data_IF_821545850469
#
_entry.id   IF_821545850469
#
_cell.length_a   1.000
_cell.length_b   1.000
_cell.length_c   1.000
_cell.angle_alpha   90.00
_cell.angle_beta   90.00
_cell.angle_gamma   90.00
#
_symmetry.space_group_name_H-M   'P 1'
#
loop_
_entity.id
_entity.type
_entity.pdbx_description
1 polymer ?
#
# COMPACT_ATOMS: atom_id res chain seq x y z
N UNK A 1 -19.60 -9.57 2.58
CA UNK A 1 -20.13 -8.77 1.95
C UNK A 1 -20.87 -8.39 1.14
N UNK A 2 -20.06 -8.89 0.20
CA UNK A 2 -20.99 -9.01 -1.10
C UNK A 2 -19.67 -10.11 -1.84
N UNK A 3 -21.06 -10.84 -2.65
CA UNK A 3 -20.65 -12.50 -3.49
C UNK A 3 -19.65 -12.34 -4.57
N UNK A 4 -19.58 -10.48 -4.84
CA UNK A 4 -18.40 -10.59 -6.17
C UNK A 4 -17.25 -9.59 -5.51
N UNK A 5 -17.39 -8.39 -5.13
CA UNK A 5 -16.65 -7.24 -4.95
C UNK A 5 -15.85 -7.29 -3.31
N UNK A 6 -16.61 -7.85 -2.63
CA UNK A 6 -16.06 -8.30 -0.69
C UNK A 6 -16.22 -9.72 -0.39
N UNK A 7 -16.21 -10.88 -1.05
CA UNK A 7 -16.30 -12.23 -0.76
C UNK A 7 -16.40 -13.04 0.53
N UNK A 8 -16.13 -11.76 1.45
CA UNK A 8 -15.63 -12.23 2.90
C UNK A 8 -16.85 -11.43 3.85
N UNK A 9 -16.92 -12.55 5.11
CA UNK A 9 -17.82 -11.61 6.30
C UNK A 9 -17.20 -10.68 6.59
N UNK A 10 -18.19 -9.56 7.94
CA UNK A 10 -17.12 -8.63 8.77
C UNK A 10 -16.55 -8.87 9.35
N UNK A 11 -16.36 -9.87 9.65
CA UNK A 11 -15.43 -10.59 10.92
C UNK A 11 -13.88 -10.92 10.43
N UNK A 12 -14.23 -11.44 9.09
CA UNK A 12 -12.67 -11.78 8.70
C UNK A 12 -12.17 -10.13 7.94
N UNK A 13 -12.97 -9.09 7.23
CA UNK A 13 -12.19 -8.29 6.67
C UNK A 13 -11.61 -7.16 8.42
N UNK A 14 -12.89 -7.29 9.72
CA UNK A 14 -12.37 -6.37 10.74
C UNK A 14 -11.06 -6.81 11.24
N UNK A 15 -10.85 -8.11 11.57
CA UNK A 15 -9.17 -9.09 11.71
C UNK A 15 -8.52 -8.93 11.25
N UNK A 16 -8.06 -8.36 9.77
CA UNK A 16 -7.51 -7.64 9.17
C UNK A 16 -7.27 -6.10 9.14
N UNK A 17 -8.18 -5.63 9.84
CA UNK A 17 -8.01 -4.03 9.65
C UNK A 17 -7.55 -3.42 10.96
N UNK A 18 -5.82 -2.53 10.64
CA UNK A 18 -5.11 -2.37 11.72
C UNK A 18 -6.00 -0.96 12.65
N UNK A 19 -5.77 -0.96 13.93
CA UNK A 19 -5.80 -0.20 15.22
C UNK A 19 -5.24 0.77 14.37
N UNK A 20 -5.43 1.83 15.26
CA UNK A 20 -4.78 3.44 15.46
C UNK A 20 -4.09 3.66 16.25
N UNK A 21 -2.86 4.07 16.61
CA UNK A 21 -1.93 4.10 17.58
C UNK A 21 -1.71 5.99 17.35
N UNK A 22 -2.54 7.28 18.12
CA UNK A 22 -1.74 8.32 18.00
C UNK A 22 -3.09 9.34 17.23
N UNK A 23 -4.47 9.69 17.47
CA UNK A 23 -4.98 10.67 17.58
C UNK A 23 -5.82 11.06 16.19
N UNK A 24 -6.22 10.01 15.30
CA UNK A 24 -7.01 10.11 14.31
C UNK A 24 -7.99 9.33 13.66
N UNK A 25 -9.11 9.82 13.08
CA UNK A 25 -9.76 8.78 12.83
C UNK A 25 -9.59 7.40 11.55
N UNK A 26 -9.32 5.93 12.19
CA UNK A 26 -9.77 4.99 11.69
C UNK A 26 -9.89 4.45 12.77
N UNK A 27 -11.21 4.40 13.46
CA UNK A 27 -12.25 3.10 13.85
C UNK A 27 -12.17 2.07 12.79
N UNK A 28 -11.74 0.49 13.09
CA UNK A 28 -12.00 -0.54 12.37
C UNK A 28 -13.29 -0.55 11.56
N UNK A 29 -14.41 -0.02 12.53
CA UNK A 29 -15.71 0.29 11.72
C UNK A 29 -16.03 1.26 10.80
N UNK A 30 -15.14 2.59 11.00
CA UNK A 30 -15.01 3.40 10.19
C UNK A 30 -14.69 2.73 8.43
N UNK A 31 -13.65 1.81 8.64
CA UNK A 31 -12.98 1.02 7.58
C UNK A 31 -14.46 0.26 7.25
N UNK A 32 -14.86 -0.63 7.81
CA UNK A 32 -16.42 -1.03 7.01
C UNK A 32 -16.97 -0.37 6.56
N UNK A 33 -17.22 0.80 7.29
CA UNK A 33 -18.39 1.49 7.11
C UNK A 33 -18.02 2.34 5.17
N UNK A 34 -17.23 2.13 5.26
CA UNK A 34 -16.52 2.81 3.67
C UNK A 34 -17.31 1.67 2.63
N UNK A 35 -16.95 -0.07 2.94
CA UNK A 35 -16.83 -0.57 2.13
C UNK A 35 -19.10 -0.90 1.88
N UNK A 36 -19.17 -1.23 3.22
CA UNK A 36 -21.03 -0.58 3.46
C UNK A 36 -21.71 0.22 2.71
N UNK A 37 -21.22 1.48 3.07
CA UNK A 37 -21.90 2.80 1.95
C UNK A 37 -21.78 2.66 0.62
N UNK A 38 -20.83 1.82 0.43
CA UNK A 38 -20.32 1.16 -1.51
C UNK A 38 -21.15 0.73 -1.71
N UNK A 39 -21.23 -0.36 -1.07
CA UNK A 39 -21.86 -1.32 -1.36
C UNK A 39 -23.89 -0.80 -1.60
N UNK A 40 -24.19 -0.43 -0.37
CA UNK A 40 -25.57 0.31 -0.13
C UNK A 40 -25.67 1.35 -1.59
N UNK A 41 -24.38 2.05 -1.74
CA UNK A 41 -24.75 2.73 -3.22
C UNK A 41 -24.86 1.90 -4.44
N UNK A 42 -24.16 0.86 -4.50
CA UNK A 42 -23.85 -0.18 -5.68
C UNK A 42 -25.31 -0.74 -6.10
N UNK A 43 -26.15 -1.47 -4.46
CA UNK A 43 -27.28 -1.70 -4.75
C UNK A 43 -28.60 -1.14 -5.37
N UNK A 44 -28.54 0.73 -4.75
CA UNK A 44 -28.89 1.30 -5.41
C UNK A 44 -29.20 1.45 -6.70
N UNK A 45 -28.57 1.60 -7.22
CA UNK A 45 -27.94 1.96 -8.88
C UNK A 45 -28.00 0.87 -9.40
N UNK A 46 -27.87 -0.62 -9.09
CA UNK A 46 -28.28 -1.43 -9.54
C UNK A 46 -29.55 -1.78 -9.68
N UNK A 47 -30.64 -1.72 -8.86
CA UNK A 47 -31.83 -1.39 -8.65
C UNK A 47 -32.88 -0.53 -9.78
N UNK A 48 -32.09 0.69 -9.72
CA UNK A 48 -32.79 1.43 -10.66
C UNK A 48 -32.64 1.02 -12.11
N UNK A 49 -31.06 0.61 -12.51
CA UNK A 49 -30.71 0.06 -13.80
C UNK A 49 -31.93 -1.05 -14.45
N UNK A 50 -32.77 -1.74 -13.12
CA UNK A 50 -33.45 -2.71 -13.51
C UNK A 50 -34.89 -2.64 -14.06
N UNK A 51 -35.52 -0.96 -13.90
CA UNK A 51 -36.41 -0.19 -14.23
C UNK A 51 -36.26 -0.05 -15.91
N UNK A 52 -37.64 -0.38 -16.93
CA UNK A 52 -37.50 -0.23 -18.18
C UNK A 52 -37.06 0.90 -19.29
N UNK A 53 -37.14 1.93 -18.15
CA UNK A 53 -37.05 3.62 -18.86
C UNK A 53 -36.10 4.73 -18.63
N UNK A 54 -35.44 3.69 -17.86
CA UNK A 54 -34.00 4.93 -17.08
C UNK A 54 -32.41 4.28 -17.32
N UNK A 55 -32.58 3.50 -18.43
CA UNK A 55 -30.82 2.82 -19.43
C UNK A 55 -30.14 3.98 -19.53
N UNK A 56 -30.43 5.36 -19.71
CA UNK A 56 -29.74 6.67 -20.16
C UNK A 56 -28.97 6.94 -18.97
N UNK A 57 -29.65 7.26 -17.56
CA UNK A 57 -29.14 7.88 -16.61
C UNK A 57 -28.57 7.08 -15.26
N UNK A 58 -28.43 5.71 -15.45
CA UNK A 58 -27.93 4.78 -14.72
C UNK A 58 -26.08 5.26 -14.78
N UNK A 59 -25.59 6.33 -13.77
CA UNK A 59 -24.59 6.57 -13.45
C UNK A 59 -23.77 5.28 -12.49
N UNK A 60 -22.69 4.70 -13.12
CA UNK A 60 -22.73 3.20 -13.22
C UNK A 60 -22.34 2.64 -11.67
N UNK A 61 -23.14 1.32 -11.36
CA UNK A 61 -22.69 0.44 -10.92
C UNK A 61 -20.55 0.37 -11.07
N UNK A 62 -19.80 0.70 -11.31
CA UNK A 62 -18.83 1.25 -11.62
C UNK A 62 -17.87 1.87 -10.43
N UNK A 63 -18.73 2.71 -9.33
CA UNK A 63 -17.61 2.69 -8.26
C UNK A 63 -17.13 2.13 -8.02
N UNK A 64 -17.15 0.63 -7.31
CA UNK A 64 -17.19 -0.02 -6.61
C UNK A 64 -15.61 -0.78 -7.40
N UNK A 65 -16.10 -1.02 -8.82
CA UNK A 65 -15.16 -1.57 -9.74
C UNK A 65 -13.72 -1.07 -9.93
N UNK A 66 -13.81 0.41 -9.89
CA UNK A 66 -12.44 1.48 -9.32
C UNK A 66 -11.95 1.94 -8.19
N UNK A 67 -12.64 0.83 -6.99
CA UNK A 67 -12.36 1.21 -5.88
C UNK A 67 -11.10 0.70 -5.30
N UNK A 68 -9.86 1.13 -5.03
CA UNK A 68 -8.69 0.76 -4.64
C UNK A 68 -9.01 -0.38 -3.02
N UNK A 69 -9.55 0.06 -2.25
CA UNK A 69 -9.92 -0.49 -0.62
C UNK A 69 -10.64 -2.04 -1.67
N UNK A 70 -11.66 -2.22 -2.21
CA UNK A 70 -11.92 -3.36 -2.81
C UNK A 70 -10.96 -4.33 -3.26
N UNK A 71 -10.33 -3.44 -4.45
CA UNK A 71 -9.16 -4.22 -5.06
C UNK A 71 -8.23 -4.70 -3.96
N UNK A 72 -7.68 -4.30 -2.89
CA UNK A 72 -6.91 -4.35 -2.58
C UNK A 72 -6.77 -5.65 -1.48
N UNK A 73 -8.23 -5.71 -0.89
CA UNK A 73 -8.75 -6.32 0.29
C UNK A 73 -8.68 -7.81 -0.32
N UNK A 74 -9.99 -7.64 -1.59
CA UNK A 74 -10.12 -8.79 -1.77
C UNK A 74 -9.10 -9.83 -2.61
N UNK A 75 -7.83 -8.90 -3.16
CA UNK A 75 -7.43 -9.84 -3.53
C UNK A 75 -6.16 -10.29 -2.81
N UNK A 76 -5.75 -9.48 -1.45
CA UNK A 76 -4.77 -9.94 -0.43
C UNK A 76 -5.78 -11.18 0.46
N UNK A 77 -6.40 -10.50 0.96
CA UNK A 77 -7.59 -11.68 1.85
C UNK A 77 -7.83 -12.82 0.99
N UNK A 78 -7.49 -13.22 -0.62
CA UNK A 78 -8.01 -14.07 -1.03
C UNK A 78 -6.76 -14.91 -0.91
N UNK A 79 -5.54 -14.28 -1.01
CA UNK A 79 -4.33 -15.09 -1.07
C UNK A 79 -4.06 -15.81 0.13
N UNK A 80 -4.67 -14.71 1.42
CA UNK A 80 -3.97 -15.05 2.62
C UNK A 80 -5.12 -16.35 3.39
N UNK A 81 -6.46 -16.45 2.77
CA UNK A 81 -7.23 -17.27 3.07
C UNK A 81 -7.38 -18.38 2.38
N UNK A 82 -6.51 -18.43 1.77
CA UNK A 82 -6.45 -19.42 1.05
C UNK A 82 -6.01 -21.03 1.22
N UNK A 83 -5.74 -21.78 0.45
CA UNK A 83 -5.44 -23.43 0.77
C UNK A 83 -4.23 -23.35 0.84
N UNK A 84 -3.04 -22.29 0.20
CA UNK A 84 -1.74 -22.68 0.60
C UNK A 84 -1.27 -21.09 0.72
N UNK A 85 -1.83 -20.11 1.83
CA UNK A 85 -1.09 -18.55 1.36
C UNK A 85 0.28 -18.43 1.06
N UNK A 86 1.10 -19.24 2.12
CA UNK A 86 2.64 -18.76 2.03
C UNK A 86 3.15 -19.27 0.40
N UNK A 87 2.42 -20.15 -0.43
CA UNK A 87 3.32 -20.23 -1.49
C UNK A 87 2.33 -19.26 -3.03
N UNK A 88 0.84 -19.11 -2.30
CA UNK A 88 0.49 -18.33 -3.30
C UNK A 88 1.28 -16.70 -3.42
N UNK A 89 1.52 -16.26 -1.68
CA UNK A 89 2.38 -14.97 -1.26
C UNK A 89 3.62 -15.15 -1.91
N UNK A 90 4.37 -16.34 -2.13
CA UNK A 90 5.94 -16.13 -1.94
C UNK A 90 5.52 -16.20 -4.15
N UNK A 91 4.93 -17.19 -4.63
CA UNK A 91 4.37 -16.44 -6.27
C UNK A 91 4.26 -15.42 -6.36
N UNK A 92 3.53 -14.50 -5.80
CA UNK A 92 3.34 -12.99 -5.93
C UNK A 92 4.48 -12.21 -6.20
N UNK A 93 5.20 -12.72 -4.92
CA UNK A 93 6.51 -11.59 -4.40
C UNK A 93 7.62 -12.35 -5.26
N UNK A 94 7.64 -13.59 -6.18
CA UNK A 94 8.65 -13.92 -7.13
C UNK A 94 8.74 -12.73 -8.39
N UNK A 95 7.14 -12.76 -8.96
CA UNK A 95 6.64 -11.79 -10.15
C UNK A 95 7.04 -10.58 -9.65
N UNK A 96 7.24 -9.81 -8.36
CA UNK A 96 7.99 -8.70 -8.17
C UNK A 96 9.46 -8.16 -7.94
N UNK A 97 9.66 -9.35 -7.27
CA UNK A 97 11.08 -9.15 -6.96
C UNK A 97 12.41 -10.14 -7.52
N UNK A 98 12.11 -11.10 -8.28
CA UNK A 98 12.31 -12.22 -8.82
C UNK A 98 12.85 -13.36 -7.62
N UNK A 99 13.05 -14.70 -7.97
CA UNK A 99 13.03 -15.66 -7.25
C UNK A 99 13.74 -15.93 -5.34
N UNK A 100 14.77 -14.78 -5.23
CA UNK A 100 15.19 -14.72 -4.45
C UNK A 100 14.80 -13.73 -3.81
N UNK A 101 14.44 -13.24 -2.60
CA UNK A 101 14.24 -12.30 -1.91
C UNK A 101 15.67 -10.76 -1.57
N UNK A 102 15.44 -10.05 -1.88
CA UNK A 102 16.35 -8.79 -1.98
C UNK A 102 16.95 -8.06 -0.70
N UNK A 103 17.60 -8.92 0.08
CA UNK A 103 17.97 -9.17 1.36
C UNK A 103 18.40 -10.67 1.73
N UNK A 104 19.49 -10.47 2.65
CA UNK A 104 20.42 -11.48 3.21
C UNK A 104 19.33 -12.80 4.12
N UNK A 105 19.71 -13.89 3.94
CA UNK A 105 19.53 -14.61 5.18
C UNK A 105 18.40 -16.15 4.55
N UNK A 106 17.84 -15.34 3.57
CA UNK A 106 17.07 -17.01 2.82
C UNK A 106 17.23 -16.91 1.23
N UNK A 107 16.83 -18.41 0.87
CA UNK A 107 17.14 -18.96 0.14
C UNK A 107 15.93 -18.95 -1.31
N UNK A 108 14.60 -18.56 -0.20
CA UNK A 108 13.83 -18.64 -1.00
C UNK A 108 12.31 -17.58 -0.57
N UNK A 109 11.43 -17.12 -1.27
CA UNK A 109 10.02 -16.70 -0.82
C UNK A 109 9.31 -17.12 0.32
N UNK A 110 9.20 -18.43 -0.25
CA UNK A 110 8.44 -19.14 1.05
C UNK A 110 9.34 -19.30 2.45
N UNK A 111 10.38 -19.69 2.19
CA UNK A 111 11.40 -19.57 3.60
C UNK A 111 11.25 -18.39 4.29
N UNK A 112 11.15 -17.33 3.65
CA UNK A 112 11.33 -15.95 4.20
C UNK A 112 9.88 -15.53 4.80
N UNK A 113 9.04 -16.12 4.03
CA UNK A 113 7.48 -15.67 4.70
C UNK A 113 7.40 -16.76 6.03
N UNK A 114 7.94 -18.07 6.22
CA UNK A 114 7.88 -19.12 6.96
C UNK A 114 6.44 -19.36 7.17
N UNK A 115 5.80 -20.05 7.71
CA UNK A 115 4.36 -20.58 8.29
C UNK A 115 3.25 -19.40 8.71
N UNK A 116 3.54 -18.46 9.37
CA UNK A 116 2.68 -17.42 9.54
C UNK A 116 2.38 -15.95 9.12
N UNK A 117 2.54 -16.18 7.68
CA UNK A 117 1.93 -14.25 7.12
C UNK A 117 0.46 -13.70 7.86
N UNK A 118 0.75 -13.05 8.39
CA UNK A 118 -0.07 -11.91 8.64
C UNK A 118 -0.93 -11.00 7.62
N UNK A 119 -1.99 -10.44 7.50
CA UNK A 119 -2.50 -9.45 6.53
C UNK A 119 -2.65 -8.17 7.14
N UNK A 120 -2.39 -6.75 7.40
CA UNK A 120 -3.11 -5.86 7.96
C UNK A 120 -3.14 -4.44 7.44
N UNK A 121 -4.49 -4.32 6.92
CA UNK A 121 -5.00 -3.26 5.90
C UNK A 121 -5.07 -1.83 6.47
N UNK A 122 -4.63 -0.84 5.68
CA UNK A 122 -4.50 0.51 6.23
C UNK A 122 -4.08 1.18 7.19
N UNK A 123 -2.76 0.25 7.44
CA UNK A 123 -1.61 0.55 8.43
C UNK A 123 -1.37 1.91 8.28
N UNK A 124 -1.21 2.55 9.75
CA UNK A 124 -0.29 4.01 9.76
C UNK A 124 0.75 3.87 10.75
N UNK A 125 1.77 3.86 9.13
CA UNK A 125 3.59 3.67 9.88
C UNK A 125 3.83 5.55 9.89
N UNK A 126 4.39 5.78 10.98
CA UNK A 126 4.84 6.39 11.22
C UNK A 126 5.95 7.51 11.00
N UNK A 127 6.23 8.39 10.38
CA UNK A 127 7.14 9.32 10.16
C UNK A 127 8.13 9.37 10.84
N UNK A 128 9.55 8.94 10.41
CA UNK A 128 11.06 8.73 11.17
C UNK A 128 11.37 10.22 11.67
N UNK A 129 11.47 9.89 13.10
CA UNK A 129 12.17 10.76 13.79
C UNK A 129 13.19 11.64 12.90
N UNK A 130 14.34 10.78 12.79
CA UNK A 130 14.80 11.47 11.64
C UNK A 130 14.84 12.56 10.02
N UNK A 131 13.49 12.55 10.05
CA UNK A 131 12.77 13.02 8.81
C UNK A 131 12.39 14.29 9.63
N UNK A 132 11.86 14.44 10.64
CA UNK A 132 11.12 14.78 11.32
C UNK A 132 12.11 16.27 11.54
N UNK A 133 12.90 15.67 12.47
CA UNK A 133 14.63 16.13 12.61
C UNK A 133 14.87 17.18 11.12
N UNK A 134 15.13 16.40 10.49
CA UNK A 134 15.71 17.06 8.88
C UNK A 134 15.01 18.11 8.42
N UNK A 135 12.96 17.75 8.63
CA UNK A 135 12.51 18.93 8.22
C UNK A 135 11.64 19.87 9.06
N UNK A 136 12.45 19.81 10.32
CA UNK A 136 12.59 21.07 10.37
C UNK A 136 13.68 22.20 10.33
N UNK A 137 14.74 21.84 10.42
CA UNK A 137 15.79 22.47 10.17
C UNK A 137 15.47 23.27 8.32
N UNK A 138 14.94 22.46 7.62
CA UNK A 138 14.67 22.84 6.58
C UNK A 138 13.80 23.81 6.04
N UNK A 139 12.74 23.68 7.05
CA UNK A 139 11.01 24.74 7.04
C UNK A 139 11.96 26.50 6.88
N UNK A 140 12.81 26.74 7.69
CA UNK A 140 13.79 28.20 7.04
C UNK A 140 13.96 28.87 5.32
N UNK A 141 14.28 27.53 4.82
CA UNK A 141 15.19 27.31 3.43
C UNK A 141 13.74 27.44 2.33
N UNK A 142 12.64 27.05 2.78
CA UNK A 142 11.22 26.93 2.22
C UNK A 142 10.92 28.40 1.99
N UNK A 143 10.73 28.89 1.08
CA UNK A 143 9.86 29.86 0.40
C UNK A 143 8.45 30.47 0.99
N UNK A 144 7.53 28.98 0.85
CA UNK A 144 6.92 28.89 1.30
C UNK A 144 6.29 29.26 2.88
N UNK A 145 5.61 30.43 2.99
CA UNK A 145 6.13 30.86 4.45
C UNK A 145 4.76 30.66 4.95
N UNK A 146 3.73 30.14 4.46
CA UNK A 146 3.02 29.49 5.53
C UNK A 146 3.17 28.05 6.28
N UNK A 147 4.23 27.39 5.47
CA UNK A 147 4.54 26.10 6.15
C UNK A 147 5.43 26.66 7.49
N UNK A 148 5.49 27.78 7.43
CA UNK A 148 6.57 28.56 8.94
C UNK A 148 5.95 28.31 9.93
N UNK A 149 4.71 29.61 9.05
CA UNK A 149 3.52 30.04 10.39
C UNK A 149 2.33 29.31 10.63
N UNK A 150 2.27 27.73 9.98
CA UNK A 150 1.75 26.61 10.15
C UNK A 150 2.51 25.69 11.51
N UNK A 151 3.98 25.69 10.97
CA UNK A 151 4.61 24.79 12.23
C UNK A 151 4.81 25.93 13.63
N UNK A 152 5.15 27.11 13.58
CA UNK A 152 5.36 27.79 14.80
C UNK A 152 4.41 28.21 15.27
N UNK A 153 3.04 28.36 14.60
CA UNK A 153 1.65 28.64 15.55
C UNK A 153 1.40 27.34 16.13
N UNK A 154 1.85 26.23 16.29
CA UNK A 154 1.10 25.07 16.67
C UNK A 154 1.84 23.76 17.36
N UNK A 155 3.26 23.84 17.60
CA UNK A 155 4.16 22.73 18.26
C UNK A 155 3.68 21.79 17.40
N UNK A 156 3.64 21.54 15.99
CA UNK A 156 3.29 20.67 15.02
C UNK A 156 3.97 19.76 14.87
N UNK A 157 3.28 18.51 14.86
CA UNK A 157 4.07 17.47 13.59
C UNK A 157 4.05 17.56 12.29
N UNK A 158 5.45 17.65 12.23
CA UNK A 158 5.43 18.48 10.63
C UNK A 158 4.99 17.52 9.50
N UNK A 159 5.12 16.43 9.75
CA UNK A 159 4.41 15.08 9.18
C UNK A 159 3.45 13.95 9.86
N UNK A 160 2.37 13.80 9.05
CA UNK A 160 1.57 12.44 9.56
C UNK A 160 1.98 11.55 9.43
N UNK A 161 1.21 10.31 10.15
CA UNK A 161 2.08 9.05 9.63
C UNK A 161 1.55 8.70 8.28
N UNK A 162 1.84 8.04 7.60
CA UNK A 162 1.98 7.28 6.07
C UNK A 162 0.56 6.11 6.24
N UNK A 163 -0.09 6.26 5.82
CA UNK A 163 -1.28 5.47 5.74
C UNK A 163 -1.13 4.63 4.38
N UNK A 164 -0.40 3.42 4.82
CA UNK A 164 -0.13 2.22 3.52
C UNK A 164 -1.45 1.30 3.37
N UNK A 165 -1.73 0.99 2.27
CA UNK A 165 -3.32 0.32 2.07
C UNK A 165 -2.92 -1.07 2.32
N UNK A 166 -1.79 -1.94 2.69
CA UNK A 166 -1.83 -3.20 3.05
C UNK A 166 -0.15 -3.18 3.89
N UNK A 167 0.02 -4.32 4.74
CA UNK A 167 1.11 -4.66 5.08
C UNK A 167 1.11 -6.11 5.34
N UNK A 168 1.97 -7.16 4.58
CA UNK A 168 1.94 -8.34 5.28
C UNK A 168 3.29 -8.47 6.21
N UNK A 169 3.41 -9.13 7.06
CA UNK A 169 4.20 -9.55 7.80
C UNK A 169 4.22 -11.09 7.98
N UNK A 170 5.25 -11.44 8.43
CA UNK A 170 5.67 -12.77 8.84
C UNK A 170 6.98 -12.78 10.10
N UNK A 171 5.93 -12.89 11.46
CA UNK A 171 6.57 -12.26 12.84
C UNK A 171 7.78 -13.44 13.10
N UNK A 172 7.24 -14.90 12.80
CA UNK A 172 9.10 -15.55 12.84
C UNK A 172 10.28 -15.30 12.26
N UNK A 173 10.22 -14.32 11.09
CA UNK A 173 11.17 -13.84 10.25
C UNK A 173 11.45 -12.60 10.13
N UNK A 174 10.66 -11.70 10.51
CA UNK A 174 10.27 -10.65 10.35
C UNK A 174 10.49 -10.01 9.09
N UNK A 175 10.04 -10.76 8.23
CA UNK A 175 9.77 -10.31 7.04
C UNK A 175 8.49 -9.51 6.64
N UNK A 176 8.61 -8.40 5.94
CA UNK A 176 7.11 -7.66 5.55
C UNK A 176 7.40 -6.96 4.41
N UNK A 177 6.18 -7.14 3.45
CA UNK A 177 5.87 -6.37 2.48
C UNK A 177 4.78 -5.41 3.24
N UNK A 178 5.36 -4.03 2.59
CA UNK A 178 4.38 -2.89 2.48
C UNK A 178 3.67 -2.35 1.32
N UNK A 179 2.39 -2.73 0.98
CA UNK A 179 1.93 -2.55 -0.41
C UNK A 179 1.19 -0.90 -0.08
N UNK A 180 1.54 -0.25 -1.58
CA UNK A 180 0.87 0.97 -1.84
C UNK A 180 -0.14 0.56 -3.20
N UNK A 181 -1.30 0.39 -3.17
CA UNK A 181 -1.78 0.11 -4.34
C UNK A 181 -1.90 1.25 -5.39
N UNK A 182 -2.55 1.54 -6.61
CA UNK A 182 -2.66 2.28 -7.29
C UNK A 182 -4.06 1.82 -8.54
N UNK A 183 -5.43 1.96 -8.43
CA UNK A 183 -6.06 1.58 -9.86
C UNK A 183 -6.42 2.26 -10.53
N UNK A 184 -6.55 3.52 -10.40
CA UNK A 184 -6.52 4.61 -11.48
C UNK A 184 -5.28 6.32 -11.13
N UNK A 185 -5.52 6.30 -9.90
CA UNK A 185 -4.82 7.27 -8.98
C UNK A 185 -3.35 7.22 -9.37
N UNK A 186 -2.65 8.65 -9.11
CA UNK A 186 -0.97 8.41 -9.64
C UNK A 186 -0.82 8.94 -8.07
N UNK A 187 0.75 8.90 -8.12
CA UNK A 187 1.20 9.57 -6.64
C UNK A 187 1.33 11.05 -6.64
N UNK A 188 1.45 10.99 -5.45
CA UNK A 188 1.56 13.04 -5.39
C UNK A 188 2.83 12.95 -5.26
N UNK A 189 3.17 14.21 -5.81
CA UNK A 189 4.74 15.02 -6.24
C UNK A 189 5.58 15.51 -4.76
N UNK A 190 4.43 15.61 -3.96
CA UNK A 190 4.61 16.77 -2.65
C UNK A 190 3.76 16.09 -1.56
N UNK A 191 4.28 16.56 -0.45
CA UNK A 191 3.74 16.53 1.26
C UNK A 191 3.62 17.89 1.56
N UNK A 192 2.84 17.74 2.66
CA UNK A 192 2.64 19.62 3.26
C UNK A 192 3.41 20.32 3.63
N UNK A 193 4.65 19.72 4.19
CA UNK A 193 5.54 20.54 4.75
C UNK A 193 7.08 20.69 3.93
N UNK A 194 6.88 19.85 2.68
CA UNK A 194 7.98 19.53 1.54
C UNK A 194 7.48 19.42 0.29
N UNK A 195 7.29 19.97 -0.63
CA UNK A 195 7.07 20.24 -1.91
C UNK A 195 8.16 18.95 -3.02
N UNK A 196 9.39 18.79 -2.54
CA UNK A 196 10.02 17.74 -3.03
C UNK A 196 10.26 16.43 -2.86
N UNK A 197 9.50 16.26 -1.46
CA UNK A 197 9.35 14.72 -1.32
C UNK A 197 7.88 14.46 -1.88
N UNK A 198 8.19 13.33 -2.95
CA UNK A 198 7.32 12.68 -3.24
C UNK A 198 6.63 11.80 -2.18
N UNK A 199 5.97 11.15 -2.75
CA UNK A 199 4.71 9.73 -1.84
C UNK A 199 5.56 8.61 -1.84
N UNK A 200 6.10 7.93 -3.25
CA UNK A 200 7.10 6.57 -2.96
C UNK A 200 8.01 6.82 -2.03
N UNK A 201 9.03 8.29 -2.07
CA UNK A 201 10.40 8.31 -1.19
C UNK A 201 9.44 8.36 0.20
N UNK A 202 8.40 9.14 0.74
CA UNK A 202 7.83 8.78 1.66
C UNK A 202 7.50 7.30 2.11
N UNK A 203 7.02 6.50 1.37
CA UNK A 203 6.85 4.98 1.88
C UNK A 203 7.92 4.23 2.15
N UNK A 204 8.74 4.72 1.45
CA UNK A 204 10.19 3.75 1.31
C UNK A 204 10.70 4.37 2.86
N UNK A 205 10.51 5.38 2.93
CA UNK A 205 11.67 5.74 4.49
C UNK A 205 10.83 5.46 5.26
N UNK A 206 9.59 5.77 5.53
CA UNK A 206 8.97 4.79 6.81
C UNK A 206 9.15 3.12 7.02
N UNK A 207 10.04 2.57 6.01
CA UNK A 207 10.07 1.27 6.03
C UNK A 207 11.47 1.09 6.34
N UNK A 208 12.17 2.45 6.25
CA UNK A 208 13.92 2.32 7.32
C UNK A 208 13.62 1.82 8.54
N UNK A 209 12.88 2.70 9.25
CA UNK A 209 12.56 2.74 10.96
C UNK A 209 11.79 1.49 11.62
N UNK A 210 12.41 0.88 12.56
CA UNK A 210 11.19 0.00 13.30
C UNK A 210 10.70 0.95 14.11
N UNK A 211 9.30 0.73 14.18
CA UNK A 211 8.02 0.88 14.43
C UNK A 211 7.51 0.62 15.96
N UNK A 212 8.05 0.48 17.24
CA UNK A 212 7.55 -0.23 18.46
C UNK A 212 6.37 0.16 18.84
N UNK A 213 6.12 1.37 18.62
CA UNK A 213 5.11 2.07 19.13
C UNK A 213 3.25 1.40 18.06
N UNK A 214 3.52 0.56 17.11
CA UNK A 214 2.23 0.26 15.97
C UNK A 214 1.68 -0.85 17.05
N UNK A 215 0.24 -0.33 16.57
CA UNK A 215 -0.83 -1.27 17.74
C UNK A 215 -0.33 -2.67 17.70
N UNK A 216 -0.55 -3.57 16.64
CA UNK A 216 -0.03 -4.81 16.06
C UNK A 216 1.00 -5.07 16.56
N UNK A 217 1.07 -6.45 17.57
CA UNK A 217 2.00 -6.87 17.90
C UNK A 217 2.75 -7.65 17.07
N UNK A 218 2.43 -8.29 15.75
CA UNK A 218 3.15 -8.93 14.35
C UNK A 218 4.11 -7.62 13.95
N UNK A 219 3.34 -6.31 13.66
CA UNK A 219 3.79 -5.07 12.83
C UNK A 219 4.75 -4.83 13.80
N UNK A 220 5.11 -4.62 15.31
CA UNK A 220 6.49 -4.81 15.50
C UNK A 220 7.40 -5.50 15.22
N UNK A 221 7.40 -6.73 15.10
CA UNK A 221 8.12 -8.00 14.62
C UNK A 221 9.18 -7.82 13.44
N UNK A 222 8.23 -7.00 12.44
CA UNK A 222 9.16 -6.32 11.00
C UNK A 222 10.33 -6.01 11.58
N UNK A 223 11.28 -6.42 10.45
CA UNK A 223 12.75 -5.92 10.39
C UNK A 223 12.77 -5.17 10.25
N UNK A 224 13.66 -3.68 9.45
CA UNK A 224 13.80 -2.76 8.58
C UNK A 224 14.46 -3.22 7.36
N UNK A 225 15.84 -3.69 7.58
CA UNK A 225 16.30 -4.62 6.84
C UNK A 225 15.66 -5.73 5.86
N UNK A 226 14.63 -6.59 6.32
CA UNK A 226 13.85 -7.55 5.93
C UNK A 226 12.36 -6.84 5.22
N UNK A 227 12.67 -5.71 4.79
CA UNK A 227 10.96 -4.82 4.73
C UNK A 227 10.84 -4.57 3.26
N UNK A 228 10.27 -4.88 2.31
CA UNK A 228 10.15 -4.86 0.61
C UNK A 228 8.88 -3.76 1.10
N UNK A 229 8.89 -2.86 -0.34
CA UNK A 229 7.61 -1.71 -0.46
C UNK A 229 7.56 -2.30 -2.22
N UNK A 230 5.85 -2.93 -1.75
CA UNK A 230 5.33 -3.43 -3.38
C UNK A 230 4.32 -2.18 -3.63
N UNK A 231 4.60 -1.77 -5.18
CA UNK A 231 3.52 -1.64 -6.02
C UNK A 231 2.33 -2.40 -6.30
N UNK A 232 0.75 -2.45 -5.93
CA UNK A 232 0.42 -3.23 -6.44
C UNK A 232 -0.60 -2.47 -7.64
N UNK A 233 -0.35 -2.64 -9.10
CA UNK A 233 -1.08 -1.86 -10.06
C UNK A 233 -1.93 -2.80 -11.01
N UNK A 234 -2.79 -2.61 -11.75
CA UNK A 234 -3.79 -2.71 -13.23
C UNK A 234 -2.00 -3.29 -13.99
N UNK A 235 -2.06 -4.08 -14.83
CA UNK A 235 -1.09 -4.56 -15.35
C UNK A 235 -0.69 -4.02 -16.68
N UNK A 236 -1.56 -2.97 -17.20
CA UNK A 236 -1.62 -2.18 -18.18
C UNK A 236 -0.72 -0.85 -17.93
N UNK A 237 -0.47 -0.74 -16.30
CA UNK A 237 0.44 0.66 -16.55
C UNK A 237 2.22 -0.20 -16.32
N UNK A 238 2.36 -1.42 -15.85
CA UNK A 238 2.97 -2.06 -16.07
C UNK A 238 3.82 -2.32 -17.04
N UNK A 239 2.76 -2.88 -18.09
CA UNK A 239 3.37 -2.42 -19.48
C UNK A 239 3.71 -1.52 -20.13
N UNK A 240 3.00 -0.23 -19.71
CA UNK A 240 3.78 1.06 -19.85
C UNK A 240 3.66 2.70 -18.76
N UNK A 241 5.54 1.77 -18.09
CA UNK A 241 5.36 2.38 -16.65
C UNK A 241 5.35 3.93 -17.06
N UNK A 242 5.54 4.35 -18.46
CA UNK A 242 5.96 5.91 -18.46
C UNK A 242 3.94 6.88 -18.12
N UNK A 243 3.23 5.57 -18.88
CA UNK A 243 2.05 6.80 -18.99
C UNK A 243 1.55 7.19 -16.75
N UNK A 244 2.50 6.70 -15.87
CA UNK A 244 2.31 7.12 -14.67
C UNK A 244 3.81 7.18 -13.99
N UNK A 245 3.37 8.43 -12.90
CA UNK A 245 4.25 9.25 -12.40
C UNK A 245 5.19 7.92 -11.87
N UNK A 246 4.60 7.33 -10.38
CA UNK A 246 4.92 5.67 -9.85
C UNK A 246 5.76 4.99 -10.76
N UNK A 247 5.42 4.77 -12.10
CA UNK A 247 5.95 3.89 -12.81
C UNK A 247 7.77 4.54 -13.03
N UNK A 248 7.69 5.84 -13.79
CA UNK A 248 8.95 6.77 -13.42
C UNK A 248 9.83 6.51 -12.50
N UNK A 249 9.06 6.94 -11.46
CA UNK A 249 10.07 7.16 -9.93
C UNK A 249 10.77 5.61 -9.32
N UNK A 250 9.65 4.67 -9.72
CA UNK A 250 9.95 3.42 -9.50
C UNK A 250 11.04 2.82 -10.24
N UNK A 251 11.33 2.84 -11.75
CA UNK A 251 11.88 2.99 -12.62
C UNK A 251 13.23 3.63 -12.04
N UNK A 252 13.36 4.86 -11.83
CA UNK A 252 14.37 5.84 -11.60
C UNK A 252 15.22 5.55 -10.36
N UNK A 253 14.10 4.82 -9.62
CA UNK A 253 15.10 4.53 -7.47
C UNK A 253 15.59 3.32 -8.17
N UNK A 254 15.15 1.87 -8.92
CA UNK A 254 15.69 1.26 -8.93
C UNK A 254 17.04 1.03 -10.12
N UNK A 255 16.88 1.95 -10.73
CA UNK A 255 18.11 1.61 -11.65
C UNK A 255 19.20 3.00 -11.83
N UNK A 256 18.27 4.33 -10.53
CA UNK A 256 19.62 4.75 -10.36
C UNK A 256 19.08 5.33 -9.19
N UNK A 257 19.94 4.29 -7.66
CA UNK A 257 19.49 4.50 -6.37
C UNK A 257 19.80 5.99 -5.84
N UNK A 258 20.49 6.92 -6.37
CA UNK A 258 20.84 8.05 -6.35
C UNK A 258 19.62 9.24 -6.38
N UNK A 259 18.78 8.78 -7.23
CA UNK A 259 17.48 9.74 -7.80
C UNK A 259 16.69 9.35 -6.27
N UNK A 260 16.39 8.39 -5.46
CA UNK A 260 15.98 8.37 -4.06
C UNK A 260 16.73 8.82 -3.49
N UNK A 261 18.24 9.26 -2.96
CA UNK A 261 18.93 9.76 -2.13
C UNK A 261 18.96 10.94 -2.39
N UNK A 262 18.54 11.62 -3.65
CA UNK A 262 18.25 12.86 -3.23
C UNK A 262 16.91 13.42 -2.95
N UNK A 263 15.80 12.23 -2.93
CA UNK A 263 14.60 12.21 -2.37
C UNK A 263 14.30 12.11 -0.63
N UNK A 264 15.29 11.23 -0.12
CA UNK A 264 15.99 11.26 1.34
C UNK A 264 17.33 11.65 1.59
N UNK A 265 17.73 13.04 2.05
CA UNK A 265 19.13 13.56 2.40
C UNK A 265 19.83 13.28 3.74
N UNK A 266 18.26 13.29 4.17
CA UNK A 266 18.57 12.81 5.61
C UNK A 266 19.14 11.20 6.05
N UNK A 267 19.21 10.28 5.15
CA UNK A 267 19.69 8.86 4.64
C UNK A 267 20.55 8.87 4.57
N UNK A 268 21.78 7.77 5.14
CA UNK A 268 23.12 7.58 4.41
C UNK A 268 22.87 7.09 3.51
N UNK A 269 23.42 7.40 1.83
CA UNK A 269 23.84 6.34 0.83
C UNK A 269 23.37 5.21 0.64
N UNK A 270 23.93 4.11 1.27
CA UNK A 270 24.39 3.01 1.29
C UNK A 270 22.82 2.12 2.08
N UNK A 271 22.29 2.92 3.06
CA UNK A 271 21.06 2.36 3.45
C UNK A 271 20.16 2.58 1.96
N UNK A 272 19.95 3.86 1.45
CA UNK A 272 18.90 4.09 0.48
C UNK A 272 19.52 2.86 -0.82
N UNK A 273 20.56 2.73 -1.23
CA UNK A 273 20.58 1.65 -2.18
C UNK A 273 20.27 0.60 -1.89
N UNK A 274 20.37 -0.15 -0.47
CA UNK A 274 19.55 -1.24 -0.58
C UNK A 274 18.47 -1.06 -0.34
N UNK A 275 17.69 0.19 0.00
CA UNK A 275 16.44 0.38 -0.06
C UNK A 275 15.75 -0.16 -1.40
N UNK A 276 16.53 0.51 -2.27
CA UNK A 276 16.12 1.08 -3.80
C UNK A 276 15.55 -0.94 -4.55
N UNK A 277 16.60 -1.48 -3.98
CA UNK A 277 16.34 -3.17 -4.27
C UNK A 277 15.24 -3.42 -3.63
N UNK A 278 14.83 -3.35 -3.02
CA UNK A 278 14.12 -4.22 -1.83
C UNK A 278 12.36 -3.29 -2.54
N UNK A 279 12.73 -2.43 -3.42
CA UNK A 279 10.90 -1.84 -4.36
C UNK A 279 10.52 -3.02 -5.06
N UNK A 280 9.32 -3.65 -5.39
CA UNK A 280 9.42 -4.30 -6.43
C UNK A 280 7.25 -3.66 -6.67
N UNK A 281 6.72 -4.59 -8.30
CA UNK A 281 6.21 -4.21 -8.93
C UNK A 281 5.17 -5.54 -9.20
N UNK A 282 4.03 -5.70 -8.54
CA UNK A 282 2.91 -6.87 -8.75
C UNK A 282 1.74 -5.91 -8.98
N UNK A 283 0.87 -6.90 -10.06
CA UNK A 283 -0.23 -6.48 -10.49
C UNK A 283 -1.50 -7.33 -9.63
N UNK A 284 -2.33 -7.23 -10.14
CA UNK A 284 -3.65 -7.37 -9.81
C UNK A 284 -4.04 -8.86 -10.64
N UNK A 285 -3.61 -9.29 -12.01
CA UNK A 285 -3.82 -9.71 -12.70
C UNK A 285 -2.40 -11.01 -12.79
N UNK A 286 -1.20 -10.41 -12.00
CA UNK A 286 0.01 -11.65 -11.44
C UNK A 286 -1.04 -12.12 -9.92
N UNK A 287 -1.73 -11.87 -9.09
CA UNK A 287 -2.37 -12.17 -7.80
C UNK A 287 -3.68 -12.88 -8.79
N UNK A 288 -4.45 -12.76 -9.60
CA UNK A 288 -5.12 -13.34 -10.47
C UNK A 288 -4.40 -14.89 -10.81
N UNK A 289 -3.57 -14.83 -11.62
CA UNK A 289 -2.74 -16.17 -12.08
C UNK A 289 -2.41 -16.61 -11.02
N UNK A 290 -1.87 -16.54 -9.87
CA UNK A 290 -1.08 -17.24 -8.84
C UNK A 290 -2.90 -17.54 -8.21
N UNK A 291 -3.46 -17.33 -8.18
CA UNK A 291 -4.91 -17.61 -7.08
C UNK A 291 -5.89 -17.46 -8.56
N UNK A 292 -6.89 -17.96 -8.92
CA UNK A 292 -7.83 -17.59 -10.37
C UNK A 292 -8.75 -17.42 -9.32
N UNK A 293 -9.66 -16.51 -9.44
CA UNK A 293 -11.02 -15.81 -8.34
C UNK A 293 -10.61 -14.96 -7.54
N UNK A 294 -9.22 -14.83 -7.18
CA UNK A 294 -9.38 -13.39 -6.87
C UNK A 294 -9.32 -12.23 -6.75
N UNK A 295 -10.24 -12.09 -7.75
CA UNK A 295 -10.62 -10.77 -8.62
C UNK A 295 -11.81 -11.30 -9.46
N UNK A 296 -13.03 -11.71 -8.36
CA UNK A 296 -14.15 -12.06 -9.12
C UNK A 296 -14.97 -11.60 -10.05
N UNK A 297 -14.74 -10.15 -10.06
CA UNK A 297 -15.82 -9.01 -10.99
C UNK A 297 -14.42 -9.26 -12.64
N UNK A 298 -13.35 -9.51 -12.39
CA UNK A 298 -12.90 -9.86 -13.87
C UNK A 298 -13.58 -11.44 -14.52
N UNK A 299 -14.33 -11.07 -15.00
CA UNK A 299 -14.66 -12.09 -15.94
C UNK A 299 -13.88 -12.83 -17.33
N UNK A 300 -13.12 -14.00 -17.24
CA UNK A 300 -12.31 -14.87 -17.99
C UNK A 300 -13.49 -14.49 -19.50
N UNK A 301 -12.43 -13.92 -20.42
CA UNK A 301 -12.87 -13.27 -22.07
C UNK A 301 -13.01 -11.91 -22.02
N UNK A 302 -12.70 -11.00 -21.27
CA UNK A 302 -12.88 -9.35 -22.24
C UNK A 302 -11.58 -9.20 -22.36
N UNK A 303 -11.28 -10.05 -23.87
CA UNK A 303 -10.00 -8.97 -24.33
C UNK A 303 -10.45 -8.64 -25.86
#
# INVERSE_FOLDING_TARGET
MHPTYLPFTEEQVLAHVAAVTGGGPADPRAYLAHFEKALEAHRRATAVASLPRQRDVAAPPAAIAHDERFWTATALLSVLHGPSPVEDLAAVLTRAYGEVPPFAGFASWAEALGTDPELWLEVGMPSPSSYQHHLRGELPRHVLSWAEVRAGRAKVKLEGATRVDAVVVSPSTGVAVVVEAKVRSDLSTSTTYDVRRNQLARLVDVTLDAHPALAQDSLRHRRPDRTCVLLLTPEVFRDDPASRLYGHLHASYTQRPETLAAHLPHRSEPLVHEAARRLGWATWEDVERVRPGALPWRVPGAR
#
